data_IF_429753630437
#
_entry.id   IF_429753630437
#
_cell.length_a   1.000
_cell.length_b   1.000
_cell.length_c   1.000
_cell.angle_alpha   90.00
_cell.angle_beta   90.00
_cell.angle_gamma   90.00
#
_symmetry.space_group_name_H-M   'P 1'
#
loop_
_entity.id
_entity.type
_entity.pdbx_description
1 polymer ?
#
# COMPACT_ATOMS: atom_id res chain seq x y z
N UNK A 1 -12.62 -6.85 -3.06
CA UNK A 1 -13.48 -6.69 -4.07
C UNK A 1 -14.45 -5.76 -3.70
N UNK A 2 -15.33 -5.45 -3.04
CA UNK A 2 -15.92 -4.39 -2.95
C UNK A 2 -15.13 -2.60 -2.89
N UNK A 3 -14.06 -2.87 -2.08
CA UNK A 3 -13.69 -1.48 -1.86
C UNK A 3 -12.91 -1.27 -3.28
N UNK A 4 -12.39 -1.86 -4.16
CA UNK A 4 -11.43 -1.54 -5.30
C UNK A 4 -12.87 -1.31 -6.21
N UNK A 5 -13.85 -1.11 -5.94
CA UNK A 5 -15.24 -0.89 -6.87
C UNK A 5 -15.40 0.56 -6.37
N UNK A 6 -15.78 0.83 -5.38
CA UNK A 6 -15.47 2.26 -4.82
C UNK A 6 -14.73 3.22 -5.17
N UNK A 7 -13.61 2.57 -4.92
CA UNK A 7 -12.40 3.42 -5.78
C UNK A 7 -12.35 3.90 -6.78
N UNK A 8 -12.62 2.55 -7.91
CA UNK A 8 -12.94 3.68 -8.84
C UNK A 8 -14.30 3.70 -9.60
N UNK A 9 -15.33 4.06 -8.89
CA UNK A 9 -16.26 4.98 -8.47
C UNK A 9 -16.35 6.06 -7.97
N UNK A 10 -14.80 6.29 -7.91
CA UNK A 10 -14.38 7.72 -7.23
C UNK A 10 -15.18 8.05 -5.77
N UNK A 11 -16.17 7.21 -4.89
CA UNK A 11 -16.66 7.14 -3.65
C UNK A 11 -15.42 7.35 -2.70
N UNK A 12 -14.15 7.02 -2.80
CA UNK A 12 -13.21 6.86 -1.80
C UNK A 12 -12.27 8.09 -2.42
N UNK A 13 -12.32 9.20 -1.81
CA UNK A 13 -11.69 10.51 -2.25
C UNK A 13 -10.32 10.22 -1.82
N UNK A 14 -10.18 9.30 -0.59
CA UNK A 14 -8.87 8.79 -0.18
C UNK A 14 -7.79 7.82 -0.67
N UNK A 15 -8.38 7.12 -1.52
CA UNK A 15 -7.81 6.37 -2.15
C UNK A 15 -7.84 6.43 -3.85
N UNK A 16 -6.65 6.03 -4.45
CA UNK A 16 -6.76 6.26 -5.71
C UNK A 16 -5.80 4.96 -6.34
N UNK A 17 -5.91 5.00 -7.68
CA UNK A 17 -4.82 4.26 -8.16
C UNK A 17 -3.61 4.75 -9.36
N UNK A 18 -2.54 4.65 -9.35
CA UNK A 18 -1.62 5.09 -10.07
C UNK A 18 -1.68 4.23 -11.35
N UNK A 19 -0.11 5.20 -12.37
CA UNK A 19 -0.21 4.98 -13.58
C UNK A 19 0.88 2.92 -13.54
N UNK A 20 0.99 2.25 -12.65
CA UNK A 20 1.49 1.36 -12.39
C UNK A 20 0.19 0.28 -12.10
N UNK A 21 -1.10 0.48 -11.30
CA UNK A 21 -2.04 0.29 -10.72
C UNK A 21 -2.18 -0.02 -9.73
N UNK A 22 -1.15 0.34 -9.01
CA UNK A 22 -1.04 0.10 -7.42
C UNK A 22 -2.17 1.25 -6.51
N UNK A 23 -2.46 0.52 -5.35
CA UNK A 23 -3.46 1.23 -4.95
C UNK A 23 -2.65 2.28 -3.59
N UNK A 24 -3.07 3.18 -3.48
CA UNK A 24 -2.72 4.44 -2.47
C UNK A 24 -3.44 5.06 -1.91
N UNK A 25 -3.52 5.04 -0.73
CA UNK A 25 -4.08 5.84 -0.02
C UNK A 25 -3.13 7.51 0.45
N UNK A 26 -3.69 8.37 0.22
CA UNK A 26 -3.18 9.54 0.58
C UNK A 26 -1.71 9.64 0.10
N UNK A 27 -1.44 9.10 -1.22
CA UNK A 27 0.03 8.73 -1.81
C UNK A 27 1.01 7.38 -1.04
N UNK A 28 0.59 6.84 0.04
CA UNK A 28 1.01 6.16 0.58
C UNK A 28 0.65 4.68 -0.32
N UNK A 29 1.63 3.63 -0.39
CA UNK A 29 1.32 2.25 -0.90
C UNK A 29 0.51 1.53 0.01
N UNK A 30 -0.92 1.12 -0.58
CA UNK A 30 -1.61 0.02 0.42
C UNK A 30 -0.85 -1.59 0.01
N UNK A 31 -0.73 -1.98 0.96
CA UNK A 31 -0.26 -3.50 1.39
C UNK A 31 -1.62 -4.38 1.14
N UNK A 32 -1.30 -6.04 0.45
CA UNK A 32 -2.61 -6.60 0.86
C UNK A 32 -2.85 -7.50 2.15
N UNK A 33 -3.78 -6.98 3.20
CA UNK A 33 -3.63 -8.25 4.31
C UNK A 33 -2.77 -9.35 4.39
N UNK A 34 -1.95 -9.63 3.80
CA UNK A 34 -1.40 -11.10 3.56
C UNK A 34 -0.14 -11.29 4.42
N UNK A 35 -0.34 -11.94 5.92
CA UNK A 35 0.70 -12.08 6.81
C UNK A 35 2.24 -12.14 6.30
N UNK A 36 2.37 -13.09 5.19
CA UNK A 36 3.71 -13.49 3.90
C UNK A 36 3.95 -11.85 3.51
N UNK A 37 3.43 -11.66 2.91
CA UNK A 37 3.98 -10.40 2.37
C UNK A 37 3.83 -8.89 3.15
N UNK A 38 3.15 -8.86 4.27
CA UNK A 38 3.70 -8.26 5.44
C UNK A 38 5.10 -8.24 5.78
N UNK A 39 5.54 -9.60 6.40
CA UNK A 39 6.25 -9.79 6.87
C UNK A 39 7.76 -9.62 5.95
N UNK A 40 7.46 -10.17 4.57
CA UNK A 40 8.72 -9.86 3.40
C UNK A 40 8.77 -8.18 3.25
N UNK A 41 8.06 -7.41 3.10
CA UNK A 41 8.49 -5.59 3.23
C UNK A 41 8.58 -5.29 4.54
N UNK A 42 8.56 -6.07 5.84
CA UNK A 42 8.72 -4.88 7.13
C UNK A 42 10.36 -5.94 7.47
N UNK A 43 10.71 -7.32 7.17
CA UNK A 43 12.09 -7.32 7.18
C UNK A 43 12.82 -6.57 6.05
N UNK A 44 12.64 -6.24 4.47
CA UNK A 44 13.61 -5.66 3.69
C UNK A 44 13.67 -4.05 4.55
N UNK A 45 12.67 -3.45 4.80
CA UNK A 45 12.61 -1.95 5.46
C UNK A 45 13.27 -2.10 6.43
N UNK A 46 14.02 -3.60 7.67
CA UNK A 46 14.45 -3.28 8.60
C UNK A 46 16.01 -3.52 8.14
N UNK A 47 16.43 -4.31 6.65
CA UNK A 47 17.62 -4.71 6.60
C UNK A 47 18.25 -3.27 5.83
N UNK A 48 17.51 -2.46 4.95
CA UNK A 48 17.64 -1.66 4.57
C UNK A 48 18.37 -0.35 5.40
N UNK A 49 19.74 -0.19 4.33
CA UNK A 49 20.59 1.16 4.75
C UNK A 49 19.61 2.28 4.94
N UNK A 50 18.46 2.72 4.85
CA UNK A 50 17.47 3.57 5.48
C UNK A 50 16.48 3.52 6.35
N UNK A 51 16.79 2.36 7.40
CA UNK A 51 16.07 2.22 8.61
C UNK A 51 16.68 3.00 9.57
N UNK A 52 16.33 4.23 10.11
CA UNK A 52 16.78 5.37 10.87
C UNK A 52 15.54 5.23 12.39
N UNK A 53 16.48 4.58 12.96
CA UNK A 53 15.61 4.13 14.25
C UNK A 53 16.34 5.06 15.28
N UNK A 54 15.88 5.80 16.10
CA UNK A 54 16.37 6.46 17.53
C UNK A 54 17.41 5.75 18.46
#
# INVERSE_FOLDING_TARGET
MEKLVSINEGKETDFGVDENGVVRYRGRVCVSDVPELKKMILEEGHQSGLSIHP
#
